data_IF_868352402208
#
_entry.id   IF_868352402208
#
_cell.length_a   1.000
_cell.length_b   1.000
_cell.length_c   1.000
_cell.angle_alpha   90.00
_cell.angle_beta   90.00
_cell.angle_gamma   90.00
#
_symmetry.space_group_name_H-M   'P 1'
#
loop_
_entity.id
_entity.type
_entity.pdbx_description
1 polymer ?
#
# COMPACT_ATOMS: atom_id res chain seq x y z
N UNK A 1 -18.00 -13.23 10.52
CA UNK A 1 -19.47 -13.31 10.22
C UNK A 1 -20.20 -12.53 9.56
N UNK A 2 -19.28 -11.70 8.09
CA UNK A 2 -19.14 -11.26 6.76
C UNK A 2 -20.55 -11.06 6.48
N UNK A 3 -21.37 -12.25 5.83
CA UNK A 3 -22.43 -12.43 5.16
C UNK A 3 -23.63 -11.62 5.88
N UNK A 4 -24.25 -11.46 6.88
CA UNK A 4 -25.03 -11.17 7.42
C UNK A 4 -24.70 -9.87 7.89
N UNK A 5 -23.55 -9.53 7.99
CA UNK A 5 -23.46 -8.17 8.59
C UNK A 5 -22.89 -7.28 7.15
N UNK A 6 -22.40 -7.40 5.97
CA UNK A 6 -22.83 -7.01 4.94
C UNK A 6 -24.20 -6.41 4.23
N UNK A 7 -24.92 -7.88 4.53
CA UNK A 7 -26.43 -7.62 4.34
C UNK A 7 -27.14 -6.55 5.19
N UNK A 8 -26.42 -6.37 6.46
CA UNK A 8 -26.87 -5.32 7.79
C UNK A 8 -26.75 -4.17 7.23
N UNK A 9 -25.75 -3.67 6.85
CA UNK A 9 -25.03 -2.73 5.90
C UNK A 9 -25.60 -1.87 4.82
N UNK A 10 -26.09 -2.81 4.21
CA UNK A 10 -27.05 -2.85 2.93
C UNK A 10 -28.72 -2.42 3.42
N UNK A 11 -28.85 -2.72 4.46
CA UNK A 11 -30.25 -2.98 4.64
C UNK A 11 -30.32 -1.15 5.95
N UNK A 12 -29.04 -1.12 6.22
CA UNK A 12 -28.93 0.24 6.73
C UNK A 12 -28.39 1.95 5.47
N UNK A 13 -28.44 1.74 4.97
CA UNK A 13 -28.18 2.63 3.65
C UNK A 13 -29.20 2.81 3.22
N UNK A 14 -30.14 1.85 2.76
CA UNK A 14 -31.52 2.30 2.75
C UNK A 14 -32.27 2.49 3.24
N UNK A 15 -32.48 2.51 4.35
CA UNK A 15 -33.07 3.42 5.85
C UNK A 15 -32.19 4.85 5.87
N UNK A 16 -30.97 5.14 4.90
CA UNK A 16 -30.52 6.31 5.00
C UNK A 16 -29.41 7.03 5.90
N UNK A 17 -29.04 5.60 6.82
CA UNK A 17 -28.25 5.63 8.06
C UNK A 17 -26.72 5.35 7.56
N UNK A 18 -26.45 6.01 6.75
CA UNK A 18 -25.22 6.05 5.99
C UNK A 18 -23.89 6.11 6.85
N UNK A 19 -23.80 7.19 8.26
CA UNK A 19 -23.05 7.01 9.24
C UNK A 19 -22.89 6.00 9.98
N UNK A 20 -24.20 5.02 10.44
CA UNK A 20 -24.08 3.70 11.34
C UNK A 20 -23.87 2.38 10.38
N UNK A 21 -23.51 3.09 8.45
CA UNK A 21 -23.18 1.54 7.77
C UNK A 21 -21.22 2.41 7.80
N UNK A 22 -21.00 3.33 7.79
CA UNK A 22 -19.78 3.51 8.20
C UNK A 22 -19.17 2.56 8.65
N UNK A 23 -19.21 2.96 10.32
CA UNK A 23 -18.57 2.51 11.65
C UNK A 23 -18.95 1.13 11.36
N UNK A 24 -20.15 0.27 10.68
CA UNK A 24 -20.03 -1.05 10.84
C UNK A 24 -18.98 -1.30 9.75
N UNK A 25 -19.17 -0.83 9.00
CA UNK A 25 -18.24 -1.05 7.23
C UNK A 25 -16.61 -1.39 7.76
N UNK A 26 -15.90 -0.03 8.59
CA UNK A 26 -14.59 -0.17 9.43
C UNK A 26 -14.33 -1.01 10.04
N UNK A 27 -15.46 -1.66 11.04
CA UNK A 27 -15.43 -3.35 11.36
C UNK A 27 -15.51 -4.16 10.97
N UNK A 28 -16.26 -4.18 9.83
CA UNK A 28 -15.92 -5.49 8.39
C UNK A 28 -13.92 -5.27 8.22
N UNK A 29 -13.81 -4.01 7.79
CA UNK A 29 -12.57 -3.99 7.45
C UNK A 29 -11.57 -4.75 8.62
N UNK A 30 -11.49 -4.55 9.34
CA UNK A 30 -11.17 -5.04 10.21
C UNK A 30 -11.05 -6.16 10.98
N UNK A 31 -12.24 -7.05 10.76
CA UNK A 31 -12.41 -8.44 10.98
C UNK A 31 -11.84 -9.13 8.96
N UNK A 32 -12.01 -8.42 8.19
CA UNK A 32 -11.15 -9.07 7.09
C UNK A 32 -9.32 -8.83 7.18
N UNK A 33 -8.68 -7.45 7.40
CA UNK A 33 -7.36 -7.47 8.17
C UNK A 33 -7.12 -8.04 9.35
N UNK A 34 -7.77 -8.61 10.17
CA UNK A 34 -7.52 -9.35 11.36
C UNK A 34 -7.51 -10.92 10.43
N UNK A 35 -8.31 -11.51 9.55
CA UNK A 35 -8.24 -12.74 9.10
C UNK A 35 -7.21 -12.89 7.95
N UNK A 36 -6.49 -11.74 7.19
CA UNK A 36 -5.04 -12.10 6.31
C UNK A 36 -3.75 -11.69 7.57
N UNK A 37 -3.95 -11.40 8.97
CA UNK A 37 -3.22 -11.96 9.79
C UNK A 37 -3.28 -13.35 10.26
N UNK A 38 -4.05 -13.95 10.36
CA UNK A 38 -4.17 -15.09 11.24
C UNK A 38 -3.57 -16.18 9.92
N UNK A 39 -3.80 -15.81 8.29
CA UNK A 39 -3.27 -16.66 7.40
C UNK A 39 -1.80 -16.36 7.40
N UNK A 40 -1.34 -15.21 7.80
CA UNK A 40 0.17 -14.94 7.92
C UNK A 40 0.85 -15.84 8.98
N UNK A 41 0.33 -15.78 10.25
CA UNK A 41 0.48 -16.69 11.23
C UNK A 41 0.54 -18.19 11.18
N UNK A 42 -0.56 -18.43 10.61
CA UNK A 42 -0.45 -20.21 9.91
C UNK A 42 1.21 -20.35 9.18
N UNK A 43 0.85 -19.71 8.30
CA UNK A 43 2.20 -19.81 7.61
C UNK A 43 3.18 -19.90 8.27
N UNK A 44 3.57 -19.10 9.05
CA UNK A 44 5.04 -18.57 10.24
C UNK A 44 4.60 -20.32 11.21
N UNK A 45 3.93 -20.60 11.49
CA UNK A 45 3.44 -21.64 12.26
C UNK A 45 3.72 -22.81 11.57
N UNK A 46 3.58 -23.18 10.14
CA UNK A 46 4.06 -24.05 9.15
C UNK A 46 5.34 -23.83 8.59
N UNK A 47 6.23 -22.99 8.91
CA UNK A 47 7.77 -22.53 8.49
C UNK A 47 8.23 -22.78 9.82
N UNK A 48 8.20 -23.11 11.20
CA UNK A 48 8.54 -23.49 12.11
C UNK A 48 8.53 -24.41 12.49
N UNK A 49 7.54 -25.43 11.69
CA UNK A 49 7.12 -26.98 12.15
C UNK A 49 7.66 -27.52 10.92
N UNK A 50 7.76 -26.97 10.03
CA UNK A 50 8.66 -27.69 8.63
C UNK A 50 10.74 -27.58 8.62
N UNK A 51 10.75 -26.61 9.84
CA UNK A 51 12.12 -26.17 10.19
C UNK A 51 12.31 -26.68 11.43
N UNK A 52 11.61 -27.36 12.45
CA UNK A 52 11.77 -28.17 13.90
C UNK A 52 12.93 -28.08 14.36
N UNK A 53 13.47 -29.29 13.61
CA UNK A 53 14.99 -29.25 13.36
C UNK A 53 15.94 -28.15 13.88
N UNK A 54 16.12 -26.85 13.17
CA UNK A 54 16.50 -25.72 13.75
C UNK A 54 15.97 -24.98 15.14
N UNK A 55 14.92 -25.29 15.33
CA UNK A 55 14.28 -25.24 17.14
C UNK A 55 15.29 -25.99 17.45
N UNK A 56 15.13 -27.43 17.44
CA UNK A 56 15.65 -28.30 18.48
C UNK A 56 17.33 -28.33 18.67
N UNK A 57 17.86 -27.52 18.00
CA UNK A 57 18.84 -27.24 18.64
C UNK A 57 19.08 -26.35 20.32
N UNK A 58 20.30 -26.73 20.50
CA UNK A 58 20.51 -26.78 22.32
C UNK A 58 21.40 -25.39 22.04
N UNK A 59 21.19 -24.47 21.35
CA UNK A 59 21.30 -23.13 20.50
C UNK A 59 20.19 -21.82 21.11
N UNK A 60 21.07 -20.82 22.27
CA UNK A 60 20.12 -19.63 22.58
C UNK A 60 19.96 -18.26 21.68
N UNK A 61 21.01 -19.00 20.18
CA UNK A 61 20.25 -18.14 19.23
C UNK A 61 19.68 -18.38 18.21
N UNK A 62 18.47 -17.71 17.51
CA UNK A 62 17.76 -18.17 16.54
C UNK A 62 18.70 -18.23 14.96
N UNK A 63 17.68 -19.13 14.47
CA UNK A 63 18.32 -19.26 12.42
C UNK A 63 18.03 -18.10 12.06
N UNK A 64 18.82 -17.78 11.19
CA UNK A 64 18.20 -16.31 10.49
C UNK A 64 16.57 -16.75 9.62
N UNK A 65 17.04 -18.53 9.08
CA UNK A 65 15.91 -19.08 8.53
C UNK A 65 14.75 -18.85 9.35
N UNK A 66 14.62 -19.08 10.68
CA UNK A 66 13.19 -19.29 11.76
C UNK A 66 13.00 -17.49 12.37
N UNK A 67 14.27 -16.61 12.17
CA UNK A 67 13.77 -15.66 12.90
C UNK A 67 12.80 -14.82 12.52
N UNK A 68 12.25 -14.67 10.85
CA UNK A 68 10.81 -13.69 10.76
C UNK A 68 9.51 -14.41 11.71
N UNK A 69 9.80 -15.71 11.24
CA UNK A 69 8.74 -16.22 11.67
C UNK A 69 8.49 -16.26 13.49
N UNK A 70 9.70 -16.49 13.96
CA UNK A 70 9.82 -16.76 15.93
C UNK A 70 9.33 -14.71 15.95
N UNK A 71 9.61 -13.99 15.15
CA UNK A 71 9.64 -12.71 15.64
C UNK A 71 8.25 -12.34 15.60
N UNK A 72 7.80 -12.91 14.39
CA UNK A 72 6.30 -12.30 14.10
C UNK A 72 5.18 -13.26 15.24
N UNK A 73 5.41 -14.47 15.68
CA UNK A 73 4.47 -15.21 16.31
C UNK A 73 4.53 -14.04 18.16
N UNK A 74 6.18 -14.13 18.44
CA UNK A 74 6.42 -13.94 19.99
C UNK A 74 5.08 -12.02 20.03
N UNK A 75 5.67 -11.57 18.94
CA UNK A 75 4.84 -9.84 18.62
C UNK A 75 3.64 -10.00 18.18
N UNK A 76 2.47 -11.02 17.45
CA UNK A 76 1.31 -11.13 17.28
C UNK A 76 1.07 -11.55 18.26
N UNK A 77 1.20 -12.83 19.45
CA UNK A 77 0.29 -13.62 20.06
C UNK A 77 -0.78 -12.86 21.18
N UNK A 78 -0.03 -11.85 21.91
CA UNK A 78 -0.66 -10.96 22.31
C UNK A 78 -1.82 -9.94 22.11
N UNK A 79 -1.94 -10.21 21.03
CA UNK A 79 -3.05 -9.50 20.16
C UNK A 79 -3.91 -10.08 19.56
N UNK A 80 -4.07 -11.32 19.43
CA UNK A 80 -4.78 -12.56 18.65
C UNK A 80 -5.43 -13.34 19.96
N UNK A 81 -6.74 -13.78 19.63
CA UNK A 81 -7.53 -14.44 20.54
C UNK A 81 -6.77 -15.64 20.62
N UNK A 82 -5.89 -16.46 19.69
CA UNK A 82 -5.80 -17.78 19.70
C UNK A 82 -4.62 -18.20 21.08
N UNK A 83 -5.38 -19.03 21.92
CA UNK A 83 -4.72 -19.35 23.29
C UNK A 83 -3.63 -20.20 23.18
N UNK A 84 -3.92 -20.67 22.11
CA UNK A 84 -2.98 -21.62 21.58
C UNK A 84 -1.19 -20.76 21.03
N UNK A 85 -1.47 -20.00 20.44
CA UNK A 85 -0.27 -18.74 19.80
C UNK A 85 0.30 -18.12 21.24
N UNK A 86 -0.38 -18.21 22.09
CA UNK A 86 -0.02 -17.49 23.82
C UNK A 86 0.88 -18.47 24.17
N UNK A 87 0.52 -20.16 24.05
CA UNK A 87 1.07 -20.85 24.88
C UNK A 87 2.80 -21.46 23.75
N UNK A 88 2.32 -20.98 22.56
CA UNK A 88 3.79 -21.32 21.71
C UNK A 88 4.46 -20.38 21.72
N UNK A 89 4.21 -18.91 21.99
CA UNK A 89 5.02 -18.09 22.37
C UNK A 89 5.54 -18.01 23.63
N UNK A 90 4.50 -18.33 24.84
CA UNK A 90 5.64 -18.46 26.48
C UNK A 90 6.50 -19.99 26.17
N UNK A 91 6.22 -20.80 25.01
CA UNK A 91 7.42 -21.70 24.79
C UNK A 91 8.96 -21.41 23.99
N UNK A 92 8.45 -20.53 23.49
CA UNK A 92 9.20 -20.03 22.29
C UNK A 92 10.43 -19.02 23.43
N UNK A 93 9.80 -18.23 24.06
CA UNK A 93 10.52 -17.45 25.12
C UNK A 93 11.01 -17.57 26.30
N UNK A 94 10.81 -19.50 26.70
CA UNK A 94 11.40 -20.18 27.34
C UNK A 94 12.51 -20.44 26.93
N UNK A 95 12.57 -20.64 25.89
CA UNK A 95 13.45 -21.52 24.76
C UNK A 95 15.08 -20.16 24.48
N UNK A 96 14.90 -18.92 23.70
CA UNK A 96 15.48 -17.98 23.42
C UNK A 96 15.66 -17.49 24.48
N UNK A 97 14.99 -17.02 25.76
CA UNK A 97 15.59 -15.83 26.73
C UNK A 97 14.44 -15.20 26.92
N UNK A 98 14.42 -14.05 28.13
CA UNK A 98 13.06 -13.17 28.43
C UNK A 98 13.92 -11.99 27.98
N UNK A 99 15.04 -11.87 27.48
CA UNK A 99 15.76 -10.10 27.07
C UNK A 99 15.05 -10.38 25.38
N UNK A 100 16.06 -11.54 24.68
CA UNK A 100 15.25 -11.35 23.13
C UNK A 100 13.80 -11.14 23.37
N UNK A 101 12.99 -11.75 24.03
CA UNK A 101 11.71 -11.70 24.06
C UNK A 101 10.99 -10.61 24.25
N UNK A 102 11.67 -9.61 25.10
CA UNK A 102 11.37 -8.18 25.24
C UNK A 102 11.75 -7.63 24.06
N UNK A 103 12.88 -7.52 23.34
CA UNK A 103 13.52 -6.80 22.71
C UNK A 103 12.44 -7.04 21.40
N UNK A 104 12.15 -8.15 20.52
CA UNK A 104 10.50 -8.79 19.95
C UNK A 104 9.49 -7.68 20.55
N UNK A 105 9.04 -8.17 21.51
CA UNK A 105 7.81 -7.20 21.85
C UNK A 105 7.81 -5.66 21.79
N UNK A 106 8.87 -5.27 21.55
CA UNK A 106 9.06 -3.50 21.73
C UNK A 106 9.54 -3.46 20.28
N UNK A 107 9.98 -4.29 19.48
CA UNK A 107 10.16 -4.37 18.04
C UNK A 107 11.16 -3.65 17.69
N UNK A 108 12.48 -3.95 18.61
CA UNK A 108 13.75 -3.23 18.34
C UNK A 108 14.39 -3.89 17.15
N UNK A 109 15.14 -2.91 16.35
CA UNK A 109 15.98 -3.20 14.95
C UNK A 109 14.92 -3.11 14.08
N UNK A 110 13.40 -3.44 14.14
CA UNK A 110 12.57 -3.69 13.22
C UNK A 110 12.39 -4.91 12.89
N UNK A 111 12.71 -6.09 14.03
CA UNK A 111 13.04 -7.57 13.68
C UNK A 111 11.73 -8.34 13.35
N UNK A 112 10.82 -7.40 13.55
CA UNK A 112 9.19 -7.81 13.23
C UNK A 112 8.84 -7.09 11.71
N UNK A 113 8.42 -8.60 10.66
CA UNK A 113 8.26 -8.13 9.35
C UNK A 113 7.33 -7.39 9.17
N UNK A 114 7.30 -6.32 8.38
CA UNK A 114 6.70 -4.90 8.08
C UNK A 114 5.03 -5.65 7.67
N UNK A 115 4.87 -6.13 6.82
CA UNK A 115 3.67 -7.41 6.44
C UNK A 115 2.79 -7.88 7.70
N UNK A 116 3.43 -7.97 8.98
CA UNK A 116 2.52 -8.46 10.01
C UNK A 116 2.03 -6.98 11.13
N UNK A 117 3.55 -6.11 11.18
CA UNK A 117 2.93 -4.84 12.10
C UNK A 117 1.93 -4.37 11.21
N UNK A 118 1.95 -4.03 9.90
CA UNK A 118 0.83 -3.05 9.37
C UNK A 118 -0.55 -3.65 9.64
N UNK A 119 -0.39 -4.84 9.47
CA UNK A 119 -2.05 -5.93 10.57
C UNK A 119 -2.23 -5.92 11.78
N UNK A 120 -1.18 -5.51 12.62
CA UNK A 120 -0.94 -5.50 13.71
C UNK A 120 -1.21 -4.25 14.91
N UNK A 121 -1.74 -2.99 13.35
CA UNK A 121 -1.63 -1.76 13.69
C UNK A 121 -3.27 -1.37 13.65
N UNK A 122 -3.92 -0.98 14.99
CA UNK A 122 -5.39 -0.63 15.33
C UNK A 122 -5.03 0.51 14.25
N UNK A 123 -5.51 1.02 13.79
CA UNK A 123 -5.84 2.22 12.82
C UNK A 123 -7.68 2.48 12.04
N UNK A 124 -7.68 3.96 12.31
CA UNK A 124 -8.94 3.86 11.61
C UNK A 124 -8.84 3.34 9.92
N UNK A 125 -9.27 2.80 9.52
CA UNK A 125 -9.49 3.06 7.75
C UNK A 125 -9.37 4.36 7.20
N UNK A 126 -8.80 4.56 5.75
CA UNK A 126 -9.08 5.61 4.76
C UNK A 126 -10.76 5.51 4.74
N UNK A 127 -11.45 6.73 4.68
CA UNK A 127 -12.62 7.39 4.65
C UNK A 127 -12.86 6.47 3.06
N UNK A 128 -12.24 6.76 2.06
CA UNK A 128 -12.13 6.38 0.88
C UNK A 128 -12.47 4.59 0.83
N UNK A 129 -11.26 4.26 1.05
CA UNK A 129 -11.77 2.55 1.53
C UNK A 129 -12.94 2.25 2.11
N UNK A 130 -13.33 2.77 3.16
CA UNK A 130 -14.90 2.51 3.88
C UNK A 130 -16.03 2.67 2.76
N UNK A 131 -16.03 3.59 2.37
CA UNK A 131 -17.00 4.35 1.02
C UNK A 131 -17.14 2.98 -0.27
N UNK A 132 -15.66 2.85 -1.04
CA UNK A 132 -15.47 1.94 -1.68
C UNK A 132 -16.33 0.38 -1.59
N UNK A 133 -15.72 0.04 -0.09
CA UNK A 133 -16.65 -1.11 0.38
C UNK A 133 -18.39 -1.06 0.64
N UNK A 134 -18.47 0.02 0.94
CA UNK A 134 -19.89 0.58 1.36
C UNK A 134 -20.37 0.15 0.05
N UNK A 135 -20.09 0.67 -1.40
CA UNK A 135 -20.11 0.81 -2.58
C UNK A 135 -20.57 -0.78 -3.10
N UNK A 136 -19.39 -1.82 -3.02
CA UNK A 136 -19.07 -3.00 -3.57
C UNK A 136 -20.12 -3.81 -2.74
N UNK A 137 -20.45 -3.76 -1.04
CA UNK A 137 -21.68 -4.24 -0.79
C UNK A 137 -23.22 -4.10 -1.29
N UNK A 138 -23.42 -2.75 -1.53
CA UNK A 138 -24.73 -2.17 -1.64
C UNK A 138 -24.57 -2.72 -3.51
N UNK A 139 -23.86 -2.52 -4.18
CA UNK A 139 -23.71 -3.43 -5.35
C UNK A 139 -23.80 -4.93 -5.77
N UNK A 140 -23.73 -5.77 -4.56
CA UNK A 140 -23.90 -6.98 -4.43
C UNK A 140 -25.12 -7.40 -4.10
N UNK A 141 -26.22 -6.18 -3.05
CA UNK A 141 -27.64 -6.33 -2.71
C UNK A 141 -28.58 -5.26 -3.84
N UNK A 142 -28.08 -4.76 -4.91
CA UNK A 142 -29.21 -4.04 -5.57
C UNK A 142 -29.61 -2.60 -4.65
N UNK A 143 -28.67 -2.03 -4.09
CA UNK A 143 -29.33 -0.64 -3.31
C UNK A 143 -28.12 0.37 -3.73
N UNK A 144 -28.91 1.50 -4.12
CA UNK A 144 -28.32 2.56 -4.81
C UNK A 144 -27.44 3.22 -3.07
N UNK A 145 -26.19 3.22 -3.37
CA UNK A 145 -25.01 4.13 -3.01
C UNK A 145 -24.40 5.09 -4.06
N UNK A 146 -23.96 6.26 -3.22
CA UNK A 146 -23.28 7.33 -4.19
C UNK A 146 -22.71 7.96 -2.70
N UNK A 147 -21.25 8.11 -2.83
CA UNK A 147 -20.41 9.25 -2.37
C UNK A 147 -19.35 10.31 -3.25
N UNK A 148 -18.89 11.43 -2.18
CA UNK A 148 -17.67 11.89 -3.00
C UNK A 148 -16.46 11.55 -3.22
N UNK A 149 -16.68 10.76 -2.34
CA UNK A 149 -15.20 10.28 -2.23
C UNK A 149 -14.88 8.19 -3.27
N UNK A 150 -16.04 8.10 -3.84
CA UNK A 150 -16.50 7.37 -5.08
C UNK A 150 -15.22 7.60 -5.81
N UNK A 151 -14.07 7.18 -6.91
CA UNK A 151 -14.07 7.88 -8.06
C UNK A 151 -14.84 7.50 -9.07
N UNK A 152 -15.64 9.03 -9.52
CA UNK A 152 -16.63 9.19 -10.28
C UNK A 152 -16.86 8.29 -11.80
N UNK A 153 -15.94 7.45 -12.23
CA UNK A 153 -15.69 6.46 -13.31
C UNK A 153 -16.33 5.67 -13.10
N UNK A 154 -17.43 5.44 -12.57
CA UNK A 154 -18.44 4.23 -12.23
C UNK A 154 -20.07 4.36 -12.40
N UNK A 155 -20.04 6.02 -12.77
CA UNK A 155 -21.62 5.60 -12.99
C UNK A 155 -21.71 6.21 -14.58
N UNK A 156 -21.20 5.50 -15.43
CA UNK A 156 -21.62 5.99 -16.50
C UNK A 156 -21.99 4.99 -18.31
N UNK A 157 -22.51 3.71 -17.30
CA UNK A 157 -22.72 2.40 -18.24
C UNK A 157 -24.17 1.71 -18.28
N UNK A 158 -25.38 2.52 -18.25
CA UNK A 158 -26.44 1.96 -17.78
C UNK A 158 -27.46 2.41 -18.59
N UNK A 159 -27.71 3.81 -19.42
CA UNK A 159 -28.24 4.72 -20.16
C UNK A 159 -28.09 4.92 -21.67
N UNK A 160 -27.57 4.20 -22.21
CA UNK A 160 -27.26 4.46 -23.84
C UNK A 160 -27.98 3.47 -25.15
N UNK A 161 -28.67 2.69 -24.23
CA UNK A 161 -29.41 1.44 -25.23
C UNK A 161 -30.14 1.71 -26.31
N UNK A 162 -31.13 3.09 -26.30
CA UNK A 162 -32.85 2.85 -26.96
C UNK A 162 -32.90 4.14 -28.00
N UNK A 163 -31.64 4.51 -28.17
CA UNK A 163 -31.69 5.86 -29.53
C UNK A 163 -30.84 5.48 -30.95
N UNK A 164 -30.12 4.33 -31.40
CA UNK A 164 -29.50 4.35 -31.95
C UNK A 164 -30.34 3.38 -33.48
N UNK A 165 -30.93 3.01 -33.38
CA UNK A 165 -31.96 2.05 -34.32
C UNK A 165 -32.80 3.30 -35.21
N UNK A 166 -32.61 4.15 -34.84
CA UNK A 166 -33.79 5.43 -35.84
C UNK A 166 -33.26 5.74 -36.60
N UNK A 167 -31.64 5.67 -37.27
CA UNK A 167 -31.30 6.29 -38.59
C UNK A 167 -30.77 5.61 -38.95
N UNK A 168 -30.54 4.02 -39.07
CA UNK A 168 -29.87 3.56 -40.32
C UNK A 168 -30.85 2.70 -41.10
N UNK A 169 -31.57 3.28 -41.68
CA UNK A 169 -32.84 3.48 -42.91
C UNK A 169 -33.17 4.38 -44.05
N UNK A 170 -31.95 5.42 -44.26
CA UNK A 170 -32.69 6.36 -44.95
C UNK A 170 -31.29 6.66 -46.01
N UNK A 171 -30.31 6.06 -46.26
CA UNK A 171 -29.15 6.35 -47.39
C UNK A 171 -29.16 5.99 -48.36
N UNK A 172 -29.77 5.02 -48.57
CA UNK A 172 -29.69 3.71 -49.76
C UNK A 172 -30.86 3.71 -50.79
N UNK A 173 -31.13 5.47 -51.09
CA UNK A 173 -32.38 5.87 -51.90
C UNK A 173 -31.88 6.98 -52.85
N UNK A 174 -30.93 7.64 -52.81
CA UNK A 174 -30.69 8.73 -53.14
C UNK A 174 -29.52 8.90 -54.10
N UNK A 175 -28.82 7.90 -55.27
CA UNK A 175 -27.38 7.72 -55.78
C UNK A 175 -27.90 7.50 -57.46
N UNK A 176 -28.46 8.05 -57.68
CA UNK A 176 -28.20 7.88 -59.40
C UNK A 176 -28.89 9.48 -60.06
N UNK A 177 -28.41 10.03 -60.52
CA UNK A 177 -28.02 11.24 -61.11
C UNK A 177 -26.42 11.82 -61.62
N UNK A 178 -25.93 11.77 -62.49
CA UNK A 178 -25.16 12.81 -63.08
C UNK A 178 -24.21 13.69 -63.10
N UNK A 179 -22.73 13.13 -63.78
CA UNK A 179 -21.63 13.93 -64.03
C UNK A 179 -21.37 15.08 -65.02
N UNK A 180 -21.44 16.34 -64.71
CA UNK A 180 -20.17 16.72 -65.34
C UNK A 180 -19.66 18.05 -63.91
N UNK A 181 -18.50 19.43 -64.45
CA UNK A 181 -17.46 18.45 -64.69
C UNK A 181 -16.48 19.54 -64.83
N UNK A 182 -14.75 19.20 -64.84
CA UNK A 182 -13.39 20.13 -64.75
C UNK A 182 -13.47 21.40 -63.84
N UNK A 183 -12.83 21.99 -63.35
CA UNK A 183 -11.26 21.43 -63.93
C UNK A 183 -10.31 22.53 -63.09
N UNK A 184 -8.63 22.16 -62.75
CA UNK A 184 -7.67 23.27 -62.90
C UNK A 184 -7.37 23.42 -61.09
N UNK A 185 -6.19 23.46 -60.55
CA UNK A 185 -5.18 23.65 -60.45
C UNK A 185 -5.29 25.35 -59.63
N UNK A 186 -3.66 25.79 -58.95
CA UNK A 186 -2.34 25.29 -58.89
C UNK A 186 -2.01 25.41 -57.67
N UNK A 187 -0.56 25.14 -57.93
CA UNK A 187 0.31 24.94 -56.02
C UNK A 187 1.00 26.34 -56.05
N UNK A 188 0.98 26.56 -54.47
CA UNK A 188 2.26 27.21 -53.91
C UNK A 188 2.25 27.44 -52.72
N UNK A 189 3.43 26.88 -51.60
CA UNK A 189 3.94 27.75 -50.75
C UNK A 189 4.12 28.71 -50.22
N UNK A 190 4.31 28.52 -48.72
CA UNK A 190 5.02 28.79 -47.90
C UNK A 190 4.94 30.41 -46.32
N UNK A 191 5.47 29.58 -45.99
CA UNK A 191 6.10 30.54 -44.13
C UNK A 191 5.65 31.71 -43.26
N UNK A 192 6.06 31.75 -42.24
CA UNK A 192 6.10 31.98 -41.02
C UNK A 192 4.77 32.84 -40.57
N UNK A 193 4.41 33.61 -39.24
CA UNK A 193 5.71 33.80 -38.46
C UNK A 193 5.48 33.84 -36.69
N UNK A 194 6.66 34.01 -36.22
CA UNK A 194 6.39 33.62 -34.61
C UNK A 194 6.85 35.34 -33.70
N UNK A 195 6.51 35.33 -32.27
CA UNK A 195 7.15 35.99 -31.64
C UNK A 195 6.29 37.32 -30.95
N UNK A 196 6.37 37.62 -30.32
CA UNK A 196 7.18 37.83 -28.07
C UNK A 196 5.70 37.50 -27.80
N UNK A 197 5.94 37.90 -26.19
CA UNK A 197 7.31 38.30 -25.69
C UNK A 197 6.75 38.03 -24.09
N UNK A 198 8.07 37.93 -23.10
CA UNK A 198 7.80 38.12 -21.91
C UNK A 198 7.43 38.81 -20.52
N UNK A 199 7.18 38.28 -19.45
CA UNK A 199 7.95 38.82 -18.23
C UNK A 199 8.78 37.58 -16.80
N UNK A 200 9.84 38.01 -16.72
CA UNK A 200 10.61 37.62 -15.63
C UNK A 200 10.26 38.82 -14.15
N UNK A 201 10.68 38.90 -12.92
CA UNK A 201 11.22 37.20 -12.10
C UNK A 201 11.76 37.64 -10.84
N UNK A 202 12.13 37.50 -9.64
CA UNK A 202 13.34 37.13 -9.36
C UNK A 202 12.81 37.96 -7.56
N UNK A 203 12.73 37.39 -6.24
CA UNK A 203 14.27 37.63 -5.13
C UNK A 203 13.45 38.40 -4.06
N UNK A 204 14.04 37.20 -2.90
CA UNK A 204 14.73 37.68 -1.21
C UNK A 204 14.31 38.48 -0.30
N UNK A 205 14.42 38.07 1.23
CA UNK A 205 15.35 38.50 2.35
C UNK A 205 14.40 38.62 3.16
N UNK A 206 14.22 38.78 4.59
CA UNK A 206 15.24 38.38 5.60
C UNK A 206 14.90 38.45 6.84
N UNK A 207 15.67 37.32 8.11
CA UNK A 207 16.13 37.07 9.30
C UNK A 207 14.80 37.20 10.15
N UNK A 208 14.98 36.63 11.76
CA UNK A 208 16.09 36.82 12.61
C UNK A 208 16.01 35.91 13.93
N UNK A 209 17.83 35.05 14.37
CA UNK A 209 17.92 34.97 15.56
C UNK A 209 17.24 33.96 16.31
N UNK A 210 17.88 33.19 17.58
CA UNK A 210 18.73 33.43 18.64
C UNK A 210 19.36 32.03 19.29
N UNK A 211 20.62 32.56 19.83
CA UNK A 211 21.09 31.62 21.14
C UNK A 211 21.13 29.88 20.95
N UNK A 212 22.43 29.19 21.35
CA UNK A 212 23.08 29.43 22.80
C UNK A 212 24.47 28.30 22.71
N UNK A 213 25.25 28.47 23.64
CA UNK A 213 26.69 28.09 23.43
C UNK A 213 27.71 26.22 23.72
N UNK A 214 28.46 25.97 23.86
CA UNK A 214 29.77 26.26 22.85
C UNK A 214 30.51 24.63 23.00
N UNK A 215 31.38 24.74 21.58
CA UNK A 215 32.53 23.81 22.30
C UNK A 215 33.05 23.67 20.98
N UNK A 216 34.65 22.91 21.25
CA UNK A 216 36.05 23.01 20.43
C UNK A 216 36.02 21.24 19.76
N UNK A 217 37.45 21.43 19.13
CA UNK A 217 37.47 21.99 18.23
C UNK A 217 37.88 20.43 16.59
N UNK A 218 37.70 20.78 15.85
CA UNK A 218 37.47 19.71 14.29
C UNK A 218 38.91 19.57 14.15
N UNK A 219 39.22 18.06 13.64
CA UNK A 219 40.28 17.81 13.09
C UNK A 219 40.22 16.87 11.25
N UNK A 220 40.20 17.30 10.46
CA UNK A 220 39.70 16.42 9.01
C UNK A 220 41.06 15.72 9.07
N UNK A 221 40.31 14.11 8.58
CA UNK A 221 41.01 13.21 8.31
C UNK A 221 40.62 13.39 6.66
N UNK A 222 42.10 13.02 6.01
CA UNK A 222 42.43 13.19 4.54
C UNK A 222 42.10 11.81 3.73
N UNK A 223 41.35 11.75 3.05
CA UNK A 223 40.75 10.68 2.24
C UNK A 223 41.50 9.17 1.95
N UNK A 224 43.05 10.11 1.52
CA UNK A 224 44.12 9.31 1.10
C UNK A 224 44.62 8.30 2.06
N UNK A 225 44.76 8.69 3.05
CA UNK A 225 45.06 7.75 4.16
C UNK A 225 44.36 6.72 4.85
N UNK A 226 43.17 5.97 3.82
CA UNK A 226 42.35 5.14 4.22
C UNK A 226 42.45 4.42 2.67
N UNK A 227 43.54 5.04 1.50
CA UNK A 227 43.74 4.06 0.24
C UNK A 227 44.80 3.36 0.44
N UNK A 228 45.61 3.58 1.02
CA UNK A 228 46.88 3.43 1.59
C UNK A 228 46.68 1.98 2.16
N UNK A 229 45.56 2.02 3.17
CA UNK A 229 45.53 1.14 4.36
C UNK A 229 44.46 -0.13 3.65
N UNK A 230 43.56 0.22 2.64
CA UNK A 230 43.02 -1.04 1.93
C UNK A 230 44.18 -1.04 1.07
N UNK A 231 44.94 -0.87 -0.27
CA UNK A 231 45.65 -1.23 -0.94
C UNK A 231 47.10 -2.89 -0.20
N UNK A 232 47.35 -2.37 1.42
CA UNK A 232 47.56 -3.12 2.32
C UNK A 232 47.28 -4.41 2.67
N UNK A 233 45.72 -4.05 2.97
CA UNK A 233 44.71 -5.22 2.87
C UNK A 233 44.51 -5.84 1.87
N UNK A 234 44.44 -5.72 0.23
CA UNK A 234 44.86 -6.21 -0.66
C UNK A 234 45.62 -7.09 -1.07
N UNK A 235 47.08 -6.54 -0.62
CA UNK A 235 48.45 -7.10 -0.86
C UNK A 235 47.99 -8.50 0.07
N UNK A 236 47.68 -8.63 1.10
CA UNK A 236 47.48 -9.47 2.44
C UNK A 236 47.01 -10.64 2.10
N UNK A 237 46.14 -10.64 1.16
CA UNK A 237 44.83 -11.64 0.61
C UNK A 237 45.65 -12.47 -0.66
N UNK A 238 46.58 -11.60 -1.24
CA UNK A 238 46.68 -12.75 -2.47
C UNK A 238 48.32 -13.41 -2.58
N UNK A 239 48.50 -13.58 -0.93
CA UNK A 239 49.63 -14.30 -1.04
C UNK A 239 49.46 -15.41 0.31
N UNK A 240 48.30 -16.33 -0.74
CA UNK A 240 47.96 -17.13 0.15
C UNK A 240 47.39 -18.23 -1.00
#
# INVERSE_FOLDING_TARGET
>A
MAKQARRDISALIDKGKVETARIKTEGIISEDIHLELLELMELYAETLLARFTLLDLPTREPDVSILPALTSIIHAAPRTELKELHVLRDMLMSKYGRELAQDIMDNKDSCVPERVMTKLLVETPDPKLVDLYIFEICRAYDVAFSSPLLPETMVQEENNTEQQEAQMSKEEAEVEKQIPSNSAKDAAKSAHKLKPANRTSNKHATSTDVNDKPGAPTKNKTEKDDVDSLEARFAALKRR
#
